data_IF_646582512965
#
_entry.id   IF_646582512965
#
_cell.length_a   1.000
_cell.length_b   1.000
_cell.length_c   1.000
_cell.angle_alpha   90.00
_cell.angle_beta   90.00
_cell.angle_gamma   90.00
#
_symmetry.space_group_name_H-M   'P 1'
#
loop_
_entity.id
_entity.type
_entity.pdbx_description
1 polymer ?
#
# COMPACT_ATOMS: atom_id res chain seq x y z
N UNK A 1 11.50 26.15 13.69
CA UNK A 1 11.01 26.33 12.48
C UNK A 1 12.12 24.84 11.79
N UNK A 2 11.66 23.72 11.84
CA UNK A 2 12.49 22.61 11.04
C UNK A 2 12.74 20.98 10.88
N UNK A 3 11.02 20.79 11.62
CA UNK A 3 10.95 19.43 12.47
C UNK A 3 9.99 19.33 11.19
N UNK A 4 9.19 19.35 9.93
CA UNK A 4 8.14 19.41 9.17
C UNK A 4 8.77 18.48 7.96
N UNK A 5 9.80 18.51 7.45
CA UNK A 5 10.56 18.53 6.18
C UNK A 5 11.32 17.17 5.84
N UNK A 6 11.70 16.82 7.69
CA UNK A 6 12.16 15.23 7.74
C UNK A 6 11.38 14.00 7.29
N UNK A 7 10.74 14.37 8.36
CA UNK A 7 9.42 13.17 8.01
C UNK A 7 9.03 12.68 6.78
N UNK A 8 8.78 13.70 5.76
CA UNK A 8 8.18 13.86 4.28
C UNK A 8 9.63 12.51 3.48
N UNK A 9 10.48 12.57 3.71
CA UNK A 9 11.81 12.26 3.18
C UNK A 9 11.96 10.65 3.97
N UNK A 10 11.58 10.43 4.93
CA UNK A 10 11.87 8.98 4.97
C UNK A 10 10.80 8.55 4.98
N UNK A 11 9.83 8.93 5.10
CA UNK A 11 7.99 7.93 4.51
C UNK A 11 8.30 7.63 3.21
N UNK A 12 9.20 7.90 2.32
CA UNK A 12 9.15 7.23 0.56
C UNK A 12 9.92 6.17 0.17
N UNK A 13 11.45 6.29 1.52
CA UNK A 13 12.31 5.28 1.61
C UNK A 13 11.68 3.63 2.41
N UNK A 14 10.48 3.83 3.05
CA UNK A 14 9.78 3.07 3.09
C UNK A 14 8.94 2.00 2.34
N UNK A 15 8.36 2.83 1.36
CA UNK A 15 7.67 2.06 1.02
C UNK A 15 8.25 1.13 -0.29
N UNK A 16 10.03 1.91 -0.81
CA UNK A 16 10.66 1.04 -1.38
C UNK A 16 11.83 0.23 -0.63
N UNK A 17 11.21 0.43 0.41
CA UNK A 17 11.98 -1.21 1.02
C UNK A 17 10.98 -2.17 1.15
N UNK A 18 9.68 -2.22 1.62
CA UNK A 18 8.86 -2.91 1.17
C UNK A 18 8.68 -3.57 0.16
N UNK A 19 8.46 -2.55 -0.65
CA UNK A 19 8.77 -3.25 -2.27
C UNK A 19 10.01 -4.03 -3.08
N UNK A 20 10.97 -2.89 -2.28
CA UNK A 20 12.37 -4.14 -2.63
C UNK A 20 12.26 -5.70 -1.77
N UNK A 21 11.70 -5.52 -0.66
CA UNK A 21 11.41 -6.59 0.10
C UNK A 21 10.53 -7.82 -0.75
N UNK A 22 9.29 -7.11 -1.80
CA UNK A 22 8.77 -8.22 -2.29
C UNK A 22 9.73 -8.51 -3.55
N UNK A 23 10.74 -7.64 -3.96
CA UNK A 23 11.58 -8.30 -5.28
C UNK A 23 12.78 -9.44 -4.93
N UNK A 24 13.24 -9.12 -3.62
CA UNK A 24 14.28 -9.80 -3.09
C UNK A 24 14.24 -11.21 -2.85
N UNK A 25 13.11 -11.55 -2.76
CA UNK A 25 13.04 -12.74 -2.50
C UNK A 25 12.94 -14.13 -3.61
N UNK A 26 12.77 -13.26 -5.08
CA UNK A 26 13.04 -14.47 -5.90
C UNK A 26 14.40 -14.38 -6.43
N UNK A 27 15.88 -13.89 -6.08
CA UNK A 27 17.13 -14.42 -6.92
C UNK A 27 17.67 -14.77 -5.74
N UNK A 28 18.16 -15.29 -4.89
CA UNK A 28 19.00 -15.97 -4.30
C UNK A 28 18.18 -17.26 -3.85
N UNK A 29 17.84 -18.28 -4.71
CA UNK A 29 17.57 -19.71 -3.75
C UNK A 29 18.42 -20.68 -4.79
N UNK A 30 20.26 -20.71 -4.52
CA UNK A 30 21.09 -21.47 -4.70
C UNK A 30 21.70 -21.37 -3.88
N UNK A 31 21.72 -22.72 -2.75
CA UNK A 31 22.40 -23.22 -1.77
C UNK A 31 21.77 -23.75 -0.04
N UNK A 32 21.28 -24.52 -0.18
CA UNK A 32 21.57 -25.43 1.31
C UNK A 32 20.30 -24.35 2.94
N UNK A 33 19.29 -24.63 3.08
CA UNK A 33 19.16 -25.84 3.95
C UNK A 33 17.22 -26.22 4.07
N UNK A 34 17.11 -27.60 4.44
CA UNK A 34 16.08 -27.80 4.96
C UNK A 34 15.73 -26.99 6.57
N UNK A 35 14.78 -26.35 6.48
CA UNK A 35 14.12 -25.92 8.02
C UNK A 35 12.63 -26.05 7.92
N UNK A 36 12.27 -27.31 8.54
CA UNK A 36 10.54 -27.87 8.83
C UNK A 36 9.08 -26.72 8.52
N UNK A 37 8.36 -27.62 8.34
CA UNK A 37 6.97 -27.11 8.79
C UNK A 37 6.46 -26.63 7.29
N UNK A 38 5.63 -27.07 6.18
CA UNK A 38 4.71 -26.37 5.85
C UNK A 38 3.31 -25.87 6.75
N UNK A 39 3.95 -24.60 7.68
CA UNK A 39 2.55 -24.49 8.39
C UNK A 39 1.97 -24.04 7.12
N UNK A 40 0.48 -24.11 6.70
CA UNK A 40 -0.37 -23.72 5.76
C UNK A 40 -1.76 -23.67 6.88
N UNK A 41 -0.92 -22.92 8.08
CA UNK A 41 -1.76 -22.54 8.49
C UNK A 41 -2.79 -21.32 7.71
N UNK A 42 -3.72 -21.57 6.83
CA UNK A 42 -4.65 -21.19 5.66
C UNK A 42 -5.65 -20.41 6.61
N UNK A 43 -5.66 -20.07 8.25
CA UNK A 43 -6.48 -19.41 8.60
C UNK A 43 -6.14 -17.69 8.86
N UNK A 44 -5.73 -17.12 7.76
CA UNK A 44 -5.14 -15.57 7.51
C UNK A 44 -7.19 -15.43 7.94
N UNK A 45 -7.30 -15.17 9.16
CA UNK A 45 -8.17 -14.25 9.42
C UNK A 45 -8.34 -13.31 10.19
N UNK A 46 -6.70 -12.76 9.66
CA UNK A 46 -6.15 -10.94 9.61
C UNK A 46 -6.78 -10.28 8.47
N UNK A 47 -7.15 -9.06 8.87
CA UNK A 47 -8.07 -8.09 7.81
C UNK A 47 -6.74 -8.22 6.51
N UNK A 48 -7.49 -8.53 5.22
CA UNK A 48 -6.84 -8.60 3.89
C UNK A 48 -6.93 -6.97 3.67
N UNK A 49 -5.83 -6.54 4.17
CA UNK A 49 -5.05 -4.83 3.70
C UNK A 49 -4.93 -5.33 2.11
N UNK A 50 -5.02 -3.91 1.52
CA UNK A 50 -4.28 -4.20 -0.38
C UNK A 50 -4.09 -2.73 0.02
N UNK A 51 -2.74 -2.86 -0.76
CA UNK A 51 -2.41 -1.72 -1.09
C UNK A 51 -2.20 -1.53 -2.49
N UNK A 52 -2.61 -0.39 -2.99
CA UNK A 52 -2.70 0.19 -4.22
C UNK A 52 -1.90 1.37 -4.65
N UNK A 53 -1.08 1.45 -5.36
CA UNK A 53 -0.28 2.13 -6.02
C UNK A 53 -0.43 3.06 -7.49
N UNK A 54 -0.99 3.98 -7.19
CA UNK A 54 -1.41 4.56 -8.51
C UNK A 54 -1.01 6.17 -8.63
N UNK A 55 -1.64 6.68 -9.60
CA UNK A 55 -1.80 8.05 -9.85
C UNK A 55 -2.62 9.11 -9.88
N UNK A 56 -3.22 9.95 -9.54
CA UNK A 56 -4.65 10.51 -9.29
C UNK A 56 -4.63 12.19 -9.70
N UNK A 57 -5.41 12.25 -10.86
CA UNK A 57 -5.30 13.62 -11.33
C UNK A 57 -6.48 14.76 -11.35
N UNK A 58 -6.30 15.80 -10.32
CA UNK A 58 -7.59 16.18 -9.92
C UNK A 58 -7.80 17.63 -11.63
N UNK A 59 -7.57 17.49 -12.55
CA UNK A 59 -8.14 18.31 -13.48
C UNK A 59 -7.16 17.60 -14.99
N UNK A 60 -7.18 17.84 -16.24
CA UNK A 60 -6.96 17.14 -17.04
C UNK A 60 -5.65 17.64 -18.01
N UNK A 61 -5.58 18.96 -16.67
CA UNK A 61 -4.10 19.63 -17.11
C UNK A 61 -3.22 19.66 -15.99
N UNK A 62 -3.72 18.62 -14.58
CA UNK A 62 -2.75 18.52 -13.71
C UNK A 62 -1.90 17.45 -13.60
N UNK A 63 -0.58 17.97 -12.84
CA UNK A 63 0.79 16.86 -12.73
C UNK A 63 -0.16 15.83 -12.11
N UNK A 64 -0.05 14.65 -12.12
CA UNK A 64 -0.49 13.14 -11.64
C UNK A 64 0.23 13.08 -10.44
N UNK A 65 -0.21 13.22 -9.19
CA UNK A 65 0.06 12.84 -8.11
C UNK A 65 0.15 11.31 -7.79
N UNK A 66 1.58 11.45 -7.24
CA UNK A 66 1.41 10.01 -6.61
C UNK A 66 0.63 9.59 -5.66
N UNK A 67 -0.49 8.33 -5.43
CA UNK A 67 -1.01 7.80 -4.14
C UNK A 67 -0.65 6.27 -3.97
N UNK A 68 -0.51 6.12 -2.78
CA UNK A 68 -0.95 4.98 -2.39
C UNK A 68 -2.38 5.04 -1.75
N UNK A 69 -3.05 3.93 -2.20
CA UNK A 69 -4.40 3.63 -1.57
C UNK A 69 -4.30 2.26 -0.20
N UNK A 70 -4.48 2.70 0.64
CA UNK A 70 -4.55 1.20 1.56
C UNK A 70 -6.16 1.34 2.02
N UNK A 71 -6.51 -0.46 1.84
CA UNK A 71 -7.57 -0.10 2.30
C UNK A 71 -7.94 -2.04 2.76
N UNK A 72 -9.18 -2.23 3.35
CA UNK A 72 -9.17 -3.81 3.60
C UNK A 72 -10.41 -4.12 2.48
N UNK A 73 -10.44 -5.20 2.02
CA UNK A 73 -11.17 -5.66 1.09
C UNK A 73 -10.99 -6.96 0.69
N UNK A 74 -12.14 -7.75 0.81
CA UNK A 74 -12.61 -8.97 0.75
C UNK A 74 -11.60 -9.70 -0.88
N UNK A 75 -11.37 -9.07 -1.72
CA UNK A 75 -10.61 -9.88 -3.08
C UNK A 75 -10.40 -7.88 -3.79
N UNK A 76 -9.45 -8.12 -4.84
CA UNK A 76 -8.46 -7.09 -5.71
C UNK A 76 -10.07 -6.35 -6.49
N UNK A 77 -10.51 -6.99 -7.13
CA UNK A 77 -11.82 -6.25 -7.68
C UNK A 77 -12.89 -5.27 -6.28
N UNK A 78 -12.99 -5.45 -5.45
CA UNK A 78 -13.51 -4.98 -4.29
C UNK A 78 -12.82 -3.74 -3.96
N UNK A 79 -11.55 -4.10 -3.87
CA UNK A 79 -10.36 -2.87 -3.41
C UNK A 79 -10.43 -2.38 -4.61
N UNK A 80 -10.26 -2.36 -5.52
CA UNK A 80 -10.02 -1.17 -7.22
C UNK A 80 -11.41 -0.25 -6.72
N UNK A 81 -12.48 -1.01 -6.47
CA UNK A 81 -13.71 -0.45 -6.32
C UNK A 81 -13.89 0.97 -5.77
N UNK A 82 -13.38 0.29 -4.25
CA UNK A 82 -13.72 0.63 -2.99
C UNK A 82 -12.61 2.27 -3.18
N UNK A 83 -11.49 1.83 -3.56
CA UNK A 83 -10.23 3.03 -3.94
C UNK A 83 -10.71 3.75 -4.68
N UNK A 84 -11.25 3.75 -5.81
CA UNK A 84 -11.87 4.42 -6.82
C UNK A 84 -12.87 5.38 -6.50
N UNK A 85 -13.33 4.66 -5.60
CA UNK A 85 -14.87 5.56 -4.95
C UNK A 85 -14.43 6.76 -4.06
N UNK A 86 -13.15 6.29 -3.31
CA UNK A 86 -12.44 7.55 -1.96
C UNK A 86 -11.85 8.19 -2.26
N UNK A 87 -11.23 7.96 -3.70
CA UNK A 87 -10.45 9.17 -4.92
C UNK A 87 -11.62 10.17 -5.51
N UNK A 88 -12.92 9.52 -6.10
CA UNK A 88 -13.45 10.17 -6.14
C UNK A 88 -14.48 10.79 -5.60
N UNK A 89 -14.53 10.77 -4.06
CA UNK A 89 -15.02 11.51 -2.95
C UNK A 89 -13.85 12.40 -2.32
N UNK A 90 -12.73 12.28 -2.46
CA UNK A 90 -11.47 13.11 -2.17
C UNK A 90 -11.32 13.96 -3.32
N UNK A 91 -11.96 13.30 -4.70
CA UNK A 91 -11.94 15.18 -5.37
C UNK A 91 -11.02 14.79 -6.96
N UNK A 92 -10.57 13.23 -6.71
CA UNK A 92 -9.87 13.43 -8.11
C UNK A 92 -11.05 12.92 -9.09
N UNK A 93 -10.57 13.49 -10.72
CA UNK A 93 -11.60 13.30 -11.54
C UNK A 93 -11.18 11.88 -12.61
N UNK A 94 -9.64 11.59 -12.52
CA UNK A 94 -9.23 10.32 -12.94
C UNK A 94 -8.29 10.02 -12.10
N UNK A 95 -7.93 8.54 -11.94
CA UNK A 95 -6.93 7.94 -11.25
C UNK A 95 -6.33 6.43 -11.93
N UNK A 96 -4.80 6.69 -12.18
CA UNK A 96 -4.51 5.10 -12.94
C UNK A 96 -3.92 4.82 -11.69
N UNK A 97 -4.48 3.41 -12.11
CA UNK A 97 -3.84 2.12 -10.35
C UNK A 97 -2.72 1.41 -11.70
N UNK A 98 -1.56 1.54 -11.05
CA UNK A 98 -0.24 1.11 -11.78
C UNK A 98 0.15 -0.26 -11.11
N UNK A 99 0.45 -0.90 -10.02
CA UNK A 99 0.14 -1.74 -9.06
C UNK A 99 -0.77 -1.52 -8.08
N UNK A 100 -1.32 -3.23 -7.66
CA UNK A 100 -2.04 -3.68 -6.90
C UNK A 100 -1.21 -4.86 -6.18
N UNK A 101 -1.10 -4.29 -4.53
CA UNK A 101 -0.46 -5.52 -3.60
C UNK A 101 -1.03 -6.18 -2.57
N UNK A 102 -0.92 -7.13 -1.62
CA UNK A 102 -1.36 -6.82 -0.56
C UNK A 102 -0.17 -7.18 0.14
N UNK A 103 -0.88 -6.49 2.04
CA UNK A 103 -0.20 -6.38 2.63
C UNK A 103 -0.80 -7.38 3.88
N UNK A 104 0.53 -8.50 3.64
CA UNK A 104 0.52 -9.62 4.27
C UNK A 104 1.06 -9.38 6.23
N UNK A 105 1.87 -8.32 6.06
CA UNK A 105 2.30 -7.79 7.52
C UNK A 105 2.20 -6.14 7.89
N UNK A 106 1.84 -5.84 9.26
CA UNK A 106 1.79 -4.98 9.52
C UNK A 106 2.72 -3.60 9.41
N UNK A 107 2.53 -2.93 8.31
CA UNK A 107 3.22 -1.76 8.39
C UNK A 107 3.82 -1.06 9.49
N UNK A 108 5.06 -0.41 10.47
CA UNK A 108 4.97 0.26 11.79
C UNK A 108 5.82 1.21 11.33
N UNK A 109 5.48 1.56 10.27
CA UNK A 109 6.58 3.02 9.61
C UNK A 109 5.09 4.06 9.14
N UNK A 110 5.09 5.21 9.57
CA UNK A 110 4.41 6.37 9.60
C UNK A 110 5.09 7.53 8.11
N UNK A 111 3.69 7.17 7.32
CA UNK A 111 2.35 7.17 7.48
C UNK A 111 1.38 5.97 7.58
N UNK A 112 2.45 4.68 6.55
CA UNK A 112 1.83 3.35 6.31
C UNK A 112 0.77 3.04 7.40
N UNK A 113 1.95 2.88 8.54
CA UNK A 113 0.95 2.27 10.02
C UNK A 113 -0.29 3.05 10.48
N UNK A 114 -0.30 4.70 10.20
CA UNK A 114 -1.76 4.93 10.22
C UNK A 114 -2.90 4.52 9.18
N UNK A 115 -2.44 4.62 8.08
CA UNK A 115 -3.01 4.16 7.04
C UNK A 115 -3.70 2.76 7.21
N UNK A 116 -2.59 1.64 7.74
CA UNK A 116 -3.14 0.66 7.87
C UNK A 116 -4.25 0.46 8.86
N UNK A 117 -4.28 1.01 10.11
CA UNK A 117 -5.15 1.25 11.19
C UNK A 117 -6.45 1.31 10.55
N UNK A 118 -6.65 2.46 9.53
CA UNK A 118 -7.80 2.92 8.89
C UNK A 118 -7.93 1.94 8.21
N UNK A 119 -7.50 1.35 7.41
CA UNK A 119 -7.28 0.08 6.62
C UNK A 119 -8.30 -0.93 7.34
N UNK A 120 -8.07 -1.47 8.69
CA UNK A 120 -8.14 -2.28 9.85
C UNK A 120 -9.71 -2.01 10.07
N UNK A 121 -9.91 -1.05 10.13
CA UNK A 121 -11.05 0.02 10.71
C UNK A 121 -12.65 -0.14 9.79
N UNK A 122 -12.34 -0.36 8.47
CA UNK A 122 -12.43 -0.17 6.98
C UNK A 122 -12.44 1.22 6.50
N UNK A 123 -11.78 2.10 7.03
CA UNK A 123 -11.20 3.46 6.40
C UNK A 123 -10.45 3.18 5.12
N UNK A 124 -10.53 3.95 4.00
CA UNK A 124 -9.81 3.82 3.15
C UNK A 124 -8.69 5.21 3.30
N UNK A 125 -7.75 4.62 2.99
CA UNK A 125 -6.79 5.30 3.61
C UNK A 125 -5.85 6.06 2.31
N UNK A 126 -5.76 6.88 1.97
CA UNK A 126 -5.16 7.32 0.57
C UNK A 126 -3.97 8.21 1.13
N UNK A 127 -2.78 7.97 0.66
CA UNK A 127 -1.64 8.57 0.79
C UNK A 127 -0.69 9.27 -0.30
N UNK A 128 -0.65 10.72 0.00
CA UNK A 128 -0.43 11.64 -1.42
C UNK A 128 1.46 11.68 -1.37
N UNK A 129 2.11 11.16 -2.10
CA UNK A 129 3.74 12.01 -2.24
C UNK A 129 3.72 13.31 -3.27
N UNK A 130 4.46 13.89 -3.20
CA UNK A 130 4.33 15.48 -3.39
C UNK A 130 6.11 15.94 -3.35
#
# INVERSE_FOLDING_TARGET
MGIAAKAVKESANAAEALLAGFERSNRKAEGLAMITTPDNDNNFDGPMIFIIIGKGYESDASEGIDLHILLKAPDDDTAVREALNALAEEGFIEADLDQIGMLTEIPEEEPHASAYQGAIDGEVAIIRFN
#
